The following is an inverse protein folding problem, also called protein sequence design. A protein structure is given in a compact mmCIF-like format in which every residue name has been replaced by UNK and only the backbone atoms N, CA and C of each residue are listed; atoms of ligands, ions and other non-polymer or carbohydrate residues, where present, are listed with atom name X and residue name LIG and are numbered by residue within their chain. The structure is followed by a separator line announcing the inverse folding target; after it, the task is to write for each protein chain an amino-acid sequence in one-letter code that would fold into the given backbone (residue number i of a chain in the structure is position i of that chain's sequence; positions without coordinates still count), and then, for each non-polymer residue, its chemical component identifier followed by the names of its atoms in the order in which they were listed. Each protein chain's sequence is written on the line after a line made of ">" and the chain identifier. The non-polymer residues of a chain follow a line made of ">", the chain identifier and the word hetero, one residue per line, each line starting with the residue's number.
data_IF_693660671599
#
_entry.id   IF_693660671599
#
_cell.length_a   1.000
_cell.length_b   1.000
_cell.length_c   1.000
_cell.angle_alpha   90.00
_cell.angle_beta   90.00
_cell.angle_gamma   90.00
#
_symmetry.space_group_name_H-M   'P 1'
#
loop_
_entity.id
_entity.type
_entity.pdbx_description
1 polymer ?
#
# COMPACT_ATOMS: atom_id res chain seq x y z
N UNK A 1 6.63 -8.80 -1.31
CA UNK A 1 6.19 -7.58 -2.52
C UNK A 1 5.28 -6.52 -1.81
N UNK A 2 5.15 -5.53 -2.91
CA UNK A 2 4.47 -4.43 -1.81
C UNK A 2 3.15 -4.24 -2.65
N UNK A 3 2.11 -4.17 -1.99
CA UNK A 3 0.65 -4.09 -3.16
C UNK A 3 -0.12 -2.66 -2.85
N UNK A 4 -0.87 -2.18 -4.03
CA UNK A 4 -1.09 -0.76 -3.69
C UNK A 4 -2.80 -1.46 -3.33
N UNK A 5 -3.37 -0.46 -2.81
CA UNK A 5 -5.17 -1.09 -2.46
C UNK A 5 -5.88 -0.32 -3.27
N UNK A 6 -6.95 -0.55 -3.72
CA UNK A 6 -7.85 -0.07 -5.08
C UNK A 6 -8.09 1.26 -4.24
N UNK A 7 -8.63 2.45 -5.27
CA UNK A 7 -9.00 3.28 -4.21
C UNK A 7 -10.38 3.22 -3.49
N UNK A 8 -10.60 4.48 -2.89
CA UNK A 8 -11.83 4.49 -2.37
C UNK A 8 -13.07 5.27 -2.73
N UNK A 9 -12.84 4.82 -3.99
CA UNK A 9 -14.09 5.34 -5.24
C UNK A 9 -15.71 4.64 -4.60
N UNK A 10 -15.86 3.92 -3.65
CA UNK A 10 -17.03 3.11 -3.67
C UNK A 10 -17.03 3.34 -1.40
N UNK A 11 -16.17 4.37 -1.41
CA UNK A 11 -16.35 4.31 0.40
C UNK A 11 -17.86 4.89 0.86
N UNK A 12 -18.30 5.64 0.10
CA UNK A 12 -19.86 6.07 0.49
C UNK A 12 -20.91 5.18 0.07
N UNK A 13 -20.72 4.41 -0.70
CA UNK A 13 -21.58 3.39 -1.60
C UNK A 13 -21.92 2.13 -0.91
N UNK A 14 -22.47 1.95 -0.29
CA UNK A 14 -22.75 0.54 0.55
C UNK A 14 -23.19 -0.33 -0.34
N UNK A 15 -23.65 -0.17 -0.95
CA UNK A 15 -23.96 -1.64 -2.48
C UNK A 15 -22.90 -2.37 -3.08
N UNK A 16 -21.82 -1.22 -3.12
CA UNK A 16 -20.62 -1.92 -3.35
C UNK A 16 -19.31 -3.16 -2.33
N UNK A 17 -20.18 -3.47 -1.86
CA UNK A 17 -19.82 -4.53 -0.78
C UNK A 17 -18.43 -5.32 -1.37
N UNK A 18 -18.17 -5.81 -2.86
CA UNK A 18 -17.29 -6.09 -3.24
C UNK A 18 -15.68 -5.52 -3.12
N UNK A 19 -16.08 -3.83 -3.18
CA UNK A 19 -15.25 -2.98 -3.64
C UNK A 19 -13.88 -2.73 -1.78
N UNK A 20 -15.41 -2.93 -1.08
CA UNK A 20 -14.99 -2.98 0.18
C UNK A 20 -14.33 -4.26 0.85
N UNK A 21 -14.27 -5.19 0.56
CA UNK A 21 -13.77 -6.59 0.65
C UNK A 21 -12.48 -6.84 -0.04
N UNK A 22 -12.51 -6.17 -1.13
CA UNK A 22 -11.14 -6.39 -2.07
C UNK A 22 -9.96 -5.48 -0.95
N UNK A 23 -10.49 -4.04 -1.00
CA UNK A 23 -9.79 -3.30 -0.07
C UNK A 23 -9.58 -3.68 1.18
N UNK A 24 -10.30 -4.31 2.31
CA UNK A 24 -9.68 -5.03 3.66
C UNK A 24 -8.62 -6.38 3.23
N UNK A 25 -8.80 -6.86 2.23
CA UNK A 25 -8.44 -7.92 1.84
C UNK A 25 -6.80 -7.73 1.27
N UNK A 26 -6.20 -6.62 0.21
CA UNK A 26 -5.17 -6.00 0.23
C UNK A 26 -4.29 -5.89 1.34
N UNK A 27 -5.21 -4.97 2.38
CA UNK A 27 -4.84 -4.51 3.77
C UNK A 27 -4.10 -5.96 4.56
N UNK A 28 -4.71 -6.97 4.80
CA UNK A 28 -4.29 -8.11 4.84
C UNK A 28 -3.05 -8.77 4.07
N UNK A 29 -3.82 -9.06 2.75
CA UNK A 29 -2.14 -9.55 1.98
C UNK A 29 -1.03 -8.83 2.34
N UNK A 30 -1.29 -7.27 2.58
CA UNK A 30 0.19 -6.43 2.70
C UNK A 30 0.91 -6.56 4.27
N UNK A 31 -0.04 -6.91 4.77
CA UNK A 31 0.24 -6.87 6.23
C UNK A 31 1.49 -8.09 6.76
N UNK A 32 1.11 -9.72 5.42
CA UNK A 32 1.90 -10.59 6.12
C UNK A 32 2.82 -10.40 5.85
N UNK A 33 4.42 -11.14 6.71
CA UNK A 33 5.39 -11.14 7.07
C UNK A 33 6.38 -10.82 5.70
N UNK A 34 7.10 -10.00 5.34
CA UNK A 34 7.81 -10.16 4.17
C UNK A 34 7.65 -8.75 3.36
N UNK A 35 6.09 -8.31 3.19
CA UNK A 35 5.11 -7.84 2.94
C UNK A 35 5.16 -6.53 3.12
N UNK A 36 4.14 -5.06 2.24
CA UNK A 36 3.74 -4.28 2.40
C UNK A 36 2.81 -3.68 1.54
N UNK A 37 2.10 -2.69 2.23
CA UNK A 37 0.77 -2.08 1.25
C UNK A 37 0.42 -0.62 1.31
N UNK A 38 0.35 -0.18 0.66
CA UNK A 38 -0.07 1.33 0.09
C UNK A 38 -1.07 1.73 0.00
N UNK A 39 -1.89 3.05 0.79
CA UNK A 39 -3.10 3.70 0.65
C UNK A 39 -3.18 4.34 -0.36
N UNK A 40 -3.95 4.67 -0.95
CA UNK A 40 -4.29 4.88 -2.14
C UNK A 40 -5.51 6.27 -2.01
N UNK A 41 -6.73 6.19 -0.99
CA UNK A 41 -7.32 7.08 -0.47
C UNK A 41 -7.49 8.38 -0.81
N UNK A 42 -5.61 8.59 -0.73
CA UNK A 42 -5.91 10.79 -1.58
C UNK A 42 -5.44 10.59 -2.98
N UNK A 43 -6.04 9.86 -3.71
CA UNK A 43 -4.82 9.53 -5.09
C UNK A 43 -5.79 9.91 -6.19
N UNK A 44 -7.08 9.48 -6.07
CA UNK A 44 -8.14 9.44 -6.99
C UNK A 44 -8.99 10.67 -7.16
N UNK A 45 -8.01 12.05 -6.65
CA UNK A 45 -8.62 13.47 -6.82
C UNK A 45 -9.86 13.85 -6.24
N UNK A 46 -10.46 12.90 -4.87
CA UNK A 46 -11.76 13.66 -4.28
C UNK A 46 -11.62 14.67 -3.40
N UNK A 47 -12.28 15.64 -3.59
CA UNK A 47 -13.08 16.91 -3.18
C UNK A 47 -14.47 17.10 -2.70
N UNK A 48 -14.69 18.10 -2.06
CA UNK A 48 -15.66 18.49 -1.14
C UNK A 48 -16.97 17.90 -2.43
N UNK A 49 -17.19 18.06 -3.47
CA UNK A 49 -17.95 17.73 -4.40
C UNK A 49 -17.91 16.43 -4.43
N UNK A 50 -17.01 15.79 -4.61
CA UNK A 50 -16.48 14.58 -4.70
C UNK A 50 -15.79 13.47 -4.05
N UNK A 51 -16.21 13.68 -2.27
CA UNK A 51 -15.19 13.16 -2.11
C UNK A 51 -14.58 11.61 -1.64
N UNK A 52 -15.29 11.13 -2.43
CA UNK A 52 -14.94 9.49 -2.61
C UNK A 52 -14.23 9.41 -4.02
N UNK A 53 -13.65 10.68 -5.17
CA UNK A 53 -13.07 10.54 -6.26
C UNK A 53 -13.30 9.40 -7.38
N UNK A 54 -12.76 9.67 -8.53
CA UNK A 54 -12.46 8.85 -9.43
C UNK A 54 -12.38 7.60 -9.10
N UNK A 55 -12.97 7.03 -10.19
CA UNK A 55 -12.79 5.18 -10.09
C UNK A 55 -10.86 4.76 -10.48
N UNK A 56 -10.25 5.74 -11.78
CA UNK A 56 -9.12 5.75 -12.18
C UNK A 56 -8.17 6.71 -11.44
N UNK A 57 -7.48 6.95 -11.35
CA UNK A 57 -6.19 7.90 -10.49
C UNK A 57 -5.93 8.82 -11.95
N UNK A 58 -5.91 10.10 -11.61
CA UNK A 58 -5.43 11.18 -12.51
C UNK A 58 -3.60 11.12 -12.23
N UNK A 59 -3.34 11.66 -13.59
CA UNK A 59 -1.99 11.81 -13.16
C UNK A 59 -0.63 11.83 -12.28
N UNK A 60 -1.55 12.82 -12.00
CA UNK A 60 -0.81 13.12 -9.84
C UNK A 60 -0.52 12.38 -9.11
N UNK A 61 -2.02 11.89 -9.39
CA UNK A 61 -1.97 10.35 -8.28
C UNK A 61 -1.37 9.44 -8.78
N UNK A 62 -1.44 8.76 -10.22
CA UNK A 62 -1.04 7.79 -10.53
C UNK A 62 0.81 8.04 -10.27
N UNK A 63 1.74 9.24 -10.27
CA UNK A 63 2.92 9.56 -10.19
C UNK A 63 2.97 9.55 -8.45
N UNK A 64 2.26 9.89 -7.63
CA UNK A 64 2.04 9.63 -6.13
C UNK A 64 2.02 8.06 -6.07
N UNK A 65 1.18 7.14 -6.43
CA UNK A 65 1.37 6.33 -6.25
C UNK A 65 2.44 5.35 -6.47
N UNK A 66 3.00 5.33 -7.47
CA UNK A 66 4.55 5.27 -8.34
C UNK A 66 5.66 5.22 -7.09
N UNK A 67 5.95 6.30 -6.43
CA UNK A 67 6.43 7.03 -5.48
C UNK A 67 6.26 6.39 -4.47
N UNK A 68 5.65 5.66 -4.14
CA UNK A 68 4.86 5.28 -2.69
C UNK A 68 5.45 3.79 -2.82
N UNK A 69 5.11 3.52 -3.79
CA UNK A 69 6.06 1.64 -4.53
C UNK A 69 7.63 1.92 -3.86
N UNK A 70 8.06 2.49 -5.17
CA UNK A 70 9.35 3.06 -4.66
C UNK A 70 9.89 2.93 -3.13
N UNK A 71 8.98 3.77 -2.39
CA UNK A 71 9.69 4.26 -0.99
C UNK A 71 9.56 2.52 -0.15
N UNK A 72 8.29 2.33 -0.48
CA UNK A 72 7.79 0.77 0.48
C UNK A 72 8.88 -0.33 0.08
N UNK A 73 9.18 -0.39 -1.19
CA UNK A 73 10.41 -1.69 -2.01
C UNK A 73 11.47 -1.12 -1.08
N UNK A 74 11.94 0.00 -1.35
CA UNK A 74 13.44 0.32 -0.81
C UNK A 74 12.91 0.37 0.56
N UNK A 75 11.89 0.71 1.92
CA UNK A 75 12.12 -0.05 2.89
C UNK A 75 12.33 -1.62 2.76
N UNK A 76 11.50 -2.37 2.37
CA UNK A 76 11.86 -3.43 2.22
C UNK A 76 13.19 -4.39 2.15
N UNK A 77 13.45 -3.68 1.55
CA UNK A 77 14.68 -4.31 0.91
C UNK A 77 16.45 -3.87 2.17
N UNK A 78 15.80 -2.55 2.65
CA UNK A 78 16.81 -2.28 3.75
C UNK A 78 16.89 -2.98 5.26
N UNK A 79 15.47 -3.29 5.39
CA UNK A 79 15.35 -4.09 6.39
C UNK A 79 15.02 -5.65 6.27
N UNK A 80 15.07 -6.21 5.17
CA UNK A 80 15.83 -7.54 4.41
C UNK A 80 17.56 -7.53 5.20
N UNK A 81 18.74 -6.58 4.77
CA UNK A 81 19.69 -6.23 4.80
C UNK A 81 20.49 -6.14 6.13
N UNK A 82 19.77 -5.42 7.07
CA UNK A 82 19.57 -5.54 8.16
C UNK A 82 19.25 -6.47 9.26
N UNK A 83 18.08 -7.12 9.16
CA UNK A 83 18.06 -8.35 9.55
C UNK A 83 18.87 -9.24 9.63
N UNK A 84 19.82 -9.55 8.09
CA UNK A 84 20.71 -10.47 7.91
C UNK A 84 22.04 -9.98 8.27
N UNK A 85 22.24 -8.52 8.58
CA UNK A 85 23.72 -8.48 9.47
C UNK A 85 23.25 -9.28 10.93
N UNK A 86 22.61 -8.57 11.81
CA UNK A 86 22.06 -9.04 13.12
C UNK A 86 22.25 -10.15 13.26
N UNK A 87 21.59 -11.48 12.65
CA UNK A 87 21.92 -12.70 12.42
C UNK A 87 23.12 -13.35 12.24
N UNK A 88 23.86 -12.85 11.88
CA UNK A 88 25.39 -12.77 11.18
C UNK A 88 26.38 -12.69 12.44
N UNK A 89 25.73 -11.78 13.05
CA UNK A 89 26.54 -11.20 13.82
C UNK A 89 26.40 -12.10 15.77
N UNK A 90 25.21 -12.50 15.55
CA UNK A 90 24.68 -13.40 16.75
C UNK A 90 25.32 -14.83 16.61
N UNK A 91 25.51 -15.04 15.31
CA UNK A 91 26.49 -16.54 15.18
C UNK A 91 27.95 -16.69 14.92
N UNK A 92 28.28 -15.42 15.59
CA UNK A 92 29.80 -15.57 16.06
C UNK A 92 30.34 -15.36 17.46
N UNK A 93 28.90 -14.87 18.02
CA UNK A 93 29.27 -15.28 19.59
C UNK A 93 28.75 -16.12 20.06
N UNK A 94 28.55 -17.25 19.84
CA UNK A 94 27.85 -18.81 20.32
C UNK A 94 29.36 -19.55 19.62
#
# INVERSE_FOLDING_TARGET
>A
YVIGRINDYARSRPDNAHWHRVRETQVKLGKTPGNAWIDTDDLNGGDAGNPDGDIHFPKEGAATLGQRFAKKAIELIRKRSAGSANKLESRKEE
#
